data_IF_168110326681
#
_entry.id   IF_168110326681
#
_cell.length_a   1.000
_cell.length_b   1.000
_cell.length_c   1.000
_cell.angle_alpha   90.00
_cell.angle_beta   90.00
_cell.angle_gamma   90.00
#
_symmetry.space_group_name_H-M   'P 1'
#
loop_
_entity.id
_entity.type
_entity.pdbx_description
1 polymer ?
#
# COMPACT_ATOMS: atom_id res chain seq x y z
N UNK A 1 8.68 3.99 5.15
CA UNK A 1 8.34 3.04 3.56
C UNK A 1 6.80 2.78 3.63
N UNK A 2 6.12 3.30 2.37
CA UNK A 2 4.64 3.23 2.57
C UNK A 2 4.43 2.57 0.73
N UNK A 3 3.15 1.38 0.90
CA UNK A 3 3.35 0.57 -0.44
C UNK A 3 1.42 -0.08 0.04
N UNK A 4 1.16 0.57 0.99
CA UNK A 4 -0.33 0.10 1.23
C UNK A 4 -1.41 0.84 0.95
N UNK A 5 -3.12 0.21 1.09
CA UNK A 5 -3.85 1.16 1.07
C UNK A 5 -3.66 2.11 1.82
N UNK A 6 -4.75 3.55 0.89
CA UNK A 6 -4.88 4.43 1.62
C UNK A 6 -6.32 5.23 1.08
N UNK A 7 -7.03 4.93 0.11
CA UNK A 7 -8.00 5.26 -0.33
C UNK A 7 -8.75 4.14 -1.11
N UNK A 8 -8.29 3.79 -2.27
CA UNK A 8 -9.08 3.12 -3.31
C UNK A 8 -8.71 1.96 -2.80
N UNK A 9 -8.08 1.45 -2.32
CA UNK A 9 -7.81 -0.05 -1.22
C UNK A 9 -9.13 0.00 -0.27
N UNK A 10 -9.77 0.64 0.40
CA UNK A 10 -10.87 0.87 1.45
C UNK A 10 -12.15 1.03 0.54
N UNK A 11 -12.52 0.92 -0.41
CA UNK A 11 -13.69 1.26 -1.23
C UNK A 11 -14.22 -0.40 -1.68
N UNK A 12 -15.75 -0.31 -1.42
CA UNK A 12 -15.97 -1.40 -2.04
C UNK A 12 -15.58 -2.41 -3.31
N UNK A 13 -15.77 -1.19 -4.10
CA UNK A 13 -15.20 -1.70 -5.76
C UNK A 13 -14.33 -2.57 -5.77
N UNK A 14 -13.06 -2.22 -4.98
CA UNK A 14 -12.07 -2.80 -4.82
C UNK A 14 -12.13 -4.15 -4.06
N UNK A 15 -12.45 -4.23 -3.03
CA UNK A 15 -12.75 -5.08 -1.55
C UNK A 15 -13.28 -6.37 -2.21
N UNK A 16 -14.58 -6.01 -3.02
CA UNK A 16 -15.47 -7.26 -2.87
C UNK A 16 -14.68 -8.22 -3.73
N UNK A 17 -13.85 -7.86 -4.62
CA UNK A 17 -12.87 -8.70 -5.05
C UNK A 17 -11.69 -9.38 -4.38
N UNK A 18 -11.22 -8.37 -4.04
CA UNK A 18 -9.66 -8.13 -3.33
C UNK A 18 -9.79 -9.65 -2.13
N UNK A 19 -11.02 -9.26 -1.16
CA UNK A 19 -10.68 -10.52 -0.44
C UNK A 19 -11.27 -11.77 -0.78
N UNK A 20 -10.99 -12.15 -1.74
CA UNK A 20 -11.01 -13.43 -2.55
C UNK A 20 -10.14 -13.84 -2.90
N UNK A 21 -8.96 -13.13 -3.54
CA UNK A 21 -7.07 -13.66 -3.99
C UNK A 21 -6.83 -14.81 -3.41
N UNK A 22 -6.51 -15.80 -3.79
CA UNK A 22 -5.86 -16.72 -3.50
C UNK A 22 -4.57 -16.61 -3.41
N UNK A 23 -4.03 -15.26 -3.31
CA UNK A 23 -2.43 -14.74 -3.25
C UNK A 23 -2.36 -15.24 -1.49
N UNK A 24 -3.36 -15.34 -0.43
CA UNK A 24 -3.31 -15.26 0.62
C UNK A 24 -3.77 -16.95 0.98
N UNK A 25 -2.63 -17.42 2.31
CA UNK A 25 -2.59 -18.98 2.20
C UNK A 25 -4.25 -18.70 3.50
N UNK A 26 -4.79 -17.68 3.41
CA UNK A 26 -6.52 -18.27 4.35
C UNK A 26 -7.07 -16.95 3.96
N UNK A 27 -8.48 -17.08 4.34
CA UNK A 27 -9.51 -16.98 3.68
C UNK A 27 -9.17 -14.89 4.42
N UNK A 28 -9.26 -14.19 3.72
CA UNK A 28 -9.07 -13.20 3.71
C UNK A 28 -10.61 -12.01 4.64
N UNK A 29 -11.76 -12.21 3.83
CA UNK A 29 -12.70 -11.84 4.38
C UNK A 29 -12.73 -12.16 6.03
N UNK A 30 -12.84 -13.59 6.42
CA UNK A 30 -13.24 -13.94 7.84
C UNK A 30 -11.55 -13.24 8.34
N UNK A 31 -11.13 -13.05 8.03
CA UNK A 31 -9.89 -12.36 8.75
C UNK A 31 -9.38 -10.82 9.18
N UNK A 32 -10.33 -10.38 7.85
CA UNK A 32 -10.39 -8.90 7.95
C UNK A 32 -11.46 -8.11 8.64
N UNK A 33 -12.89 -9.31 8.37
CA UNK A 33 -13.77 -8.99 9.52
C UNK A 33 -13.80 -9.47 10.44
N UNK A 34 -13.32 -9.88 11.09
CA UNK A 34 -12.57 -9.45 12.83
C UNK A 34 -12.26 -8.69 13.07
N UNK A 35 -11.21 -7.94 12.37
CA UNK A 35 -10.54 -6.88 12.74
C UNK A 35 -11.28 -5.58 12.65
N UNK A 36 -12.60 -5.62 11.91
CA UNK A 36 -13.50 -4.63 11.55
C UNK A 36 -14.83 -4.45 12.78
N UNK A 37 -14.65 -5.73 13.19
CA UNK A 37 -15.39 -6.20 13.99
C UNK A 37 -17.02 -5.67 13.68
N UNK A 38 -16.87 -6.67 12.34
CA UNK A 38 -18.25 -6.91 11.41
C UNK A 38 -18.15 -8.21 11.05
N UNK A 39 -19.74 -8.91 10.43
CA UNK A 39 -19.78 -10.27 10.66
C UNK A 39 -20.36 -10.51 8.91
N UNK A 40 -20.73 -10.10 8.14
CA UNK A 40 -21.22 -9.75 7.13
C UNK A 40 -20.25 -9.37 5.95
N UNK A 41 -20.22 -9.88 4.39
CA UNK A 41 -19.66 -8.65 3.57
C UNK A 41 -20.28 -7.13 3.23
N UNK A 42 -21.64 -7.04 3.45
CA UNK A 42 -22.25 -5.83 3.15
C UNK A 42 -21.66 -4.94 4.54
N UNK A 43 -21.36 -5.13 5.95
CA UNK A 43 -21.07 -4.33 6.79
C UNK A 43 -19.34 -4.28 6.55
N UNK A 44 -18.67 -5.46 6.16
CA UNK A 44 -17.34 -4.98 6.02
C UNK A 44 -17.01 -3.91 5.02
N UNK A 45 -18.10 -3.97 3.87
CA UNK A 45 -18.18 -3.32 2.43
C UNK A 45 -18.40 -1.63 3.13
N UNK A 46 -19.19 -1.47 3.58
CA UNK A 46 -19.29 0.01 4.11
C UNK A 46 -18.51 0.48 5.08
N UNK A 47 -17.75 -0.39 6.38
CA UNK A 47 -16.66 -0.31 7.22
C UNK A 47 -15.70 0.78 6.44
N UNK A 48 -15.18 -0.07 5.39
CA UNK A 48 -14.26 -0.24 4.71
C UNK A 48 -13.60 1.35 4.58
N UNK A 49 -14.31 2.69 3.54
CA UNK A 49 -14.23 3.76 2.86
C UNK A 49 -14.05 4.75 4.47
N UNK A 50 -14.77 4.22 5.60
CA UNK A 50 -13.72 5.02 6.80
C UNK A 50 -12.91 5.15 7.79
N UNK A 51 -11.86 4.26 6.66
CA UNK A 51 -10.55 4.36 7.10
C UNK A 51 -9.47 5.05 6.30
N UNK A 52 -10.13 5.36 4.96
CA UNK A 52 -9.74 6.19 3.75
C UNK A 52 -8.95 7.17 4.65
N UNK A 53 -7.71 7.74 3.80
CA UNK A 53 -6.69 8.98 4.56
C UNK A 53 -7.80 9.94 4.00
N UNK A 54 -8.14 10.14 2.75
CA UNK A 54 -9.28 11.34 2.22
C UNK A 54 -10.48 11.35 2.84
N UNK A 55 -10.89 10.08 3.20
CA UNK A 55 -12.43 10.76 3.72
C UNK A 55 -12.14 11.16 5.53
N UNK A 56 -10.76 10.66 5.80
CA UNK A 56 -10.33 11.36 7.29
C UNK A 56 -9.45 13.01 7.05
N UNK A 57 -9.86 13.39 5.77
CA UNK A 57 -8.46 14.51 6.15
C UNK A 57 -7.39 14.70 6.33
N UNK A 58 -6.57 13.70 6.33
CA UNK A 58 -5.32 13.31 6.69
C UNK A 58 -4.42 13.41 5.74
N UNK A 59 -5.05 13.20 4.57
CA UNK A 59 -4.04 12.84 3.23
C UNK A 59 -3.01 14.63 3.11
N UNK A 60 -3.46 15.78 3.31
CA UNK A 60 -3.09 16.83 3.14
C UNK A 60 -2.51 17.49 4.07
N UNK A 61 -2.09 16.12 5.57
CA UNK A 61 -2.03 17.03 6.73
C UNK A 61 -0.17 16.61 6.80
N UNK A 62 0.49 17.69 7.19
CA UNK A 62 1.93 17.15 7.52
C UNK A 62 2.43 15.59 7.67
N UNK A 63 3.46 14.86 6.85
CA UNK A 63 4.02 13.81 7.26
C UNK A 63 5.36 13.09 7.39
N UNK A 64 5.74 12.21 8.29
CA UNK A 64 7.27 12.47 7.90
C UNK A 64 7.75 11.96 6.76
N UNK A 65 8.67 11.96 6.17
CA UNK A 65 9.28 11.81 5.36
C UNK A 65 9.26 10.34 4.44
N UNK A 66 8.77 10.11 3.41
CA UNK A 66 8.41 9.09 2.75
C UNK A 66 8.93 8.39 1.56
N UNK A 67 9.04 7.31 1.46
CA UNK A 67 9.82 6.51 0.23
C UNK A 67 8.38 5.64 -0.10
N UNK A 68 7.86 5.87 -0.85
CA UNK A 68 6.44 4.75 -1.85
C UNK A 68 7.30 3.96 -2.69
N UNK A 69 6.48 2.82 -2.67
CA UNK A 69 7.34 1.42 -2.96
C UNK A 69 6.41 0.86 -3.69
N UNK A 70 6.06 0.68 -4.69
CA UNK A 70 5.31 -0.63 -5.51
C UNK A 70 5.41 -1.22 -6.89
N UNK A 71 4.97 -1.94 -7.28
CA UNK A 71 4.47 -2.55 -8.45
C UNK A 71 3.33 -1.53 -9.36
N UNK A 72 3.32 -1.75 -10.57
CA UNK A 72 2.22 -1.22 -11.53
C UNK A 72 0.95 -2.68 -11.63
N UNK A 73 1.62 -3.89 -11.68
CA UNK A 73 1.05 -4.97 -11.67
C UNK A 73 0.42 -5.41 -10.30
N UNK A 74 0.18 -4.89 -8.84
CA UNK A 74 0.13 -5.00 -7.77
C UNK A 74 -1.40 -5.79 -7.78
N UNK A 75 -2.06 -6.49 -7.65
CA UNK A 75 -3.10 -7.36 -7.31
C UNK A 75 -3.62 -6.95 -5.67
N UNK A 76 -2.83 -7.02 -4.73
CA UNK A 76 -2.73 -7.10 -3.45
C UNK A 76 -3.51 -5.61 -2.97
N UNK A 77 -3.02 -4.21 -3.88
CA UNK A 77 -2.88 -3.03 -3.23
C UNK A 77 -3.13 -2.32 -4.82
N UNK A 78 -4.13 -1.32 -5.23
CA UNK A 78 -4.78 -0.32 -6.12
C UNK A 78 -3.14 0.28 -5.96
N UNK A 79 -2.78 0.28 -7.44
CA UNK A 79 -1.32 1.20 -7.62
C UNK A 79 -1.71 2.62 -7.95
N UNK A 80 -2.99 2.67 -7.77
CA UNK A 80 -3.71 4.40 -7.98
C UNK A 80 -3.99 5.02 -6.38
N UNK A 81 -3.58 3.82 -5.20
CA UNK A 81 -3.41 4.55 -4.09
C UNK A 81 -1.97 5.18 -3.64
N UNK A 82 -1.13 4.45 -4.78
CA UNK A 82 0.75 5.42 -4.53
C UNK A 82 0.54 6.79 -5.15
N UNK A 83 -0.22 6.42 -6.16
CA UNK A 83 -0.13 7.16 -7.45
C UNK A 83 -1.16 9.18 -6.63
N UNK A 84 -2.18 8.76 -6.22
CA UNK A 84 -3.16 9.64 -5.35
C UNK A 84 -1.81 10.15 -4.24
N UNK A 85 -1.39 9.34 -3.34
CA UNK A 85 -0.67 9.85 -2.39
C UNK A 85 0.52 10.50 -2.49
N UNK A 86 0.96 10.32 -4.16
CA UNK A 86 2.25 11.09 -4.47
C UNK A 86 1.50 12.85 -4.75
N UNK A 87 0.24 12.94 -5.76
CA UNK A 87 -0.18 13.91 -5.49
C UNK A 87 -0.70 15.05 -4.78
N UNK A 88 -0.71 14.56 -3.25
CA UNK A 88 -1.06 15.19 -1.90
C UNK A 88 -0.50 15.11 -0.63
N UNK A 89 -0.59 16.30 0.13
CA UNK A 89 0.40 16.37 1.20
C UNK A 89 2.13 16.94 0.77
N UNK A 90 2.43 16.72 1.60
CA UNK A 90 4.19 16.82 1.42
C UNK A 90 4.82 16.11 0.25
N UNK A 91 6.06 16.59 -0.29
CA UNK A 91 7.04 15.77 -0.98
C UNK A 91 7.13 13.96 -1.02
N UNK A 92 6.85 13.22 -1.84
CA UNK A 92 7.27 12.15 -1.21
C UNK A 92 8.12 11.55 -2.36
N UNK A 93 9.53 10.70 -1.70
CA UNK A 93 10.16 9.87 -2.79
C UNK A 93 9.64 8.49 -3.29
N UNK A 94 9.30 8.46 -4.66
CA UNK A 94 8.73 7.07 -5.47
C UNK A 94 9.80 6.61 -6.14
N UNK A 95 9.37 4.98 -5.95
CA UNK A 95 9.93 4.10 -7.13
C UNK A 95 8.98 3.06 -7.05
N UNK A 96 8.19 2.87 -8.60
CA UNK A 96 7.96 2.05 -9.02
C UNK A 96 8.25 1.20 -10.50
N UNK A 97 7.81 -0.23 -10.27
CA UNK A 97 8.52 -1.24 -10.72
C UNK A 97 6.84 -1.06 -11.97
N UNK A 98 7.43 -0.78 -13.37
CA UNK A 98 6.16 -1.03 -14.48
C UNK A 98 6.00 -2.30 -14.65
N UNK A 99 6.98 -3.88 -14.14
CA UNK A 99 6.63 -5.26 -14.33
C UNK A 99 6.51 -5.29 -13.32
N UNK A 100 6.35 -4.77 -12.19
CA UNK A 100 6.40 -5.40 -10.70
C UNK A 100 4.96 -5.27 -10.02
N UNK A 101 4.69 -6.25 -9.05
CA UNK A 101 3.76 -6.78 -8.02
C UNK A 101 3.57 -5.86 -7.17
N UNK A 102 3.32 -6.59 -5.73
CA UNK A 102 3.24 -6.46 -4.50
C UNK A 102 4.54 -5.60 -4.02
N UNK A 103 4.62 -4.77 -3.75
CA UNK A 103 6.18 -4.09 -3.05
C UNK A 103 7.42 -3.75 -4.74
N UNK A 104 6.68 -3.72 -5.99
CA UNK A 104 7.57 -3.78 -6.65
C UNK A 104 7.78 -5.19 -7.19
N UNK A 105 7.99 -6.39 -6.66
CA UNK A 105 8.24 -7.37 -6.82
C UNK A 105 8.39 -7.92 -8.28
N UNK A 106 9.20 -8.30 -8.85
CA UNK A 106 9.41 -9.37 -10.44
C UNK A 106 10.29 -10.41 -10.32
N UNK A 107 10.68 -11.24 -11.32
CA UNK A 107 11.92 -11.69 -11.63
C UNK A 107 13.10 -11.45 -11.28
N UNK A 108 13.14 -9.73 -12.61
CA UNK A 108 13.85 -8.99 -12.28
C UNK A 108 14.75 -8.14 -10.86
N UNK A 109 13.30 -7.78 -9.94
CA UNK A 109 13.53 -7.18 -8.74
C UNK A 109 12.62 -8.22 -7.43
N UNK A 110 13.47 -9.43 -6.99
CA UNK A 110 13.32 -9.98 -6.29
C UNK A 110 12.94 -9.29 -4.61
N UNK A 111 12.14 -9.96 -3.74
CA UNK A 111 12.04 -8.81 -2.51
C UNK A 111 13.57 -8.74 -1.79
N UNK A 112 14.63 -9.38 -2.15
CA UNK A 112 15.94 -8.76 -1.40
C UNK A 112 16.32 -8.20 -2.16
N UNK A 113 16.51 -7.55 -3.46
CA UNK A 113 17.10 -6.72 -4.56
C UNK A 113 16.00 -5.17 -4.19
N UNK A 114 14.56 -5.54 -4.38
CA UNK A 114 13.85 -4.58 -4.02
C UNK A 114 14.50 -3.71 -2.45
N UNK A 115 14.75 -4.91 -1.13
CA UNK A 115 14.88 -4.08 -0.22
C UNK A 115 16.46 -3.66 -0.31
N UNK A 116 17.48 -4.09 -0.61
CA UNK A 116 18.82 -3.79 -0.64
C UNK A 116 19.21 -2.57 -1.48
N UNK A 117 18.61 -2.55 -2.44
CA UNK A 117 19.29 -1.42 -3.60
C UNK A 117 17.96 -0.08 -3.75
N UNK A 118 16.64 -0.43 -3.14
CA UNK A 118 15.90 0.45 -2.92
C UNK A 118 15.27 1.24 -1.56
N UNK A 119 14.93 -0.07 -0.78
CA UNK A 119 14.66 0.64 0.34
C UNK A 119 15.48 0.97 1.93
N UNK A 120 16.47 -0.27 1.46
CA UNK A 120 17.48 0.10 2.72
C UNK A 120 18.37 1.56 2.87
N UNK A 121 18.72 1.81 1.46
CA UNK A 121 19.86 3.08 0.56
C UNK A 121 19.22 4.62 1.45
N UNK A 122 17.86 3.99 1.07
CA UNK A 122 16.82 5.65 1.63
C UNK A 122 16.95 5.39 2.67
N UNK A 123 16.67 4.54 3.66
CA UNK A 123 16.10 4.84 5.12
C UNK A 123 17.66 5.52 5.58
N UNK A 124 18.97 4.28 5.44
CA UNK A 124 19.93 4.74 6.19
C UNK A 124 20.59 6.42 5.94
N UNK A 125 20.05 6.63 4.67
CA UNK A 125 19.99 8.01 4.00
C UNK A 125 19.17 9.13 5.39
N UNK A 126 17.77 8.84 5.73
CA UNK A 126 16.85 9.19 6.58
C UNK A 126 17.78 9.38 7.60
N UNK A 127 18.45 8.53 8.40
CA UNK A 127 18.96 8.32 9.43
C UNK A 127 20.36 8.97 9.65
N UNK A 128 21.12 9.56 8.15
CA UNK A 128 22.13 9.95 8.48
C UNK A 128 23.24 9.48 8.31
N UNK A 129 23.00 8.12 7.62
CA UNK A 129 24.29 7.12 7.80
C UNK A 129 24.76 7.16 6.47
N UNK A 130 26.08 7.71 5.97
CA UNK A 130 26.55 7.65 4.45
C UNK A 130 26.90 5.86 4.34
N UNK A 131 26.67 5.88 3.40
CA UNK A 131 27.05 4.44 2.09
C UNK A 131 28.23 4.79 1.57
N UNK A 132 28.95 4.01 2.11
CA UNK A 132 30.81 3.54 1.50
C UNK A 132 30.24 3.33 0.32
#
# INVERSE_FOLDING_TARGET
>A
MHGVGIHHYYQPEWQQTAVLSPEYLFDLFPARAVVYDVETMEEFLAYGPRLSLVARGLIDQPSAPMLLVNGEKDTQQPISDLYLLMKRGDPKLAWVNPEGGHMGRSEKWPDARVRDEVVQPWLLRQLGIELN
#
